data_IF_962576366481
#
_entry.id   IF_962576366481
#
_cell.length_a   1.000
_cell.length_b   1.000
_cell.length_c   1.000
_cell.angle_alpha   90.00
_cell.angle_beta   90.00
_cell.angle_gamma   90.00
#
_symmetry.space_group_name_H-M   'P 1'
#
loop_
_entity.id
_entity.type
_entity.pdbx_description
1 polymer ?
#
# COMPACT_ATOMS: atom_id res chain seq x y z
N UNK A 1 -13.20 -2.68 0.21
CA UNK A 1 -14.25 -1.99 0.09
C UNK A 1 -15.17 -2.24 1.70
N UNK A 2 -15.73 -3.56 1.43
CA UNK A 2 -16.91 -4.00 2.36
C UNK A 2 -16.02 -3.67 4.14
N UNK A 3 -14.55 -4.41 4.03
CA UNK A 3 -14.03 -4.92 5.34
C UNK A 3 -13.33 -3.16 6.16
N UNK A 4 -13.60 -2.25 4.68
CA UNK A 4 -13.27 -0.59 5.03
C UNK A 4 -14.12 0.10 5.05
N UNK A 5 -15.65 -0.02 5.20
CA UNK A 5 -17.13 0.39 5.49
C UNK A 5 -17.28 0.00 6.81
N UNK A 6 -17.68 -1.13 7.48
CA UNK A 6 -17.03 -2.00 8.84
C UNK A 6 -16.24 -1.14 9.52
N UNK A 7 -15.01 -0.42 9.40
CA UNK A 7 -14.03 0.26 9.98
C UNK A 7 -14.34 1.82 10.05
N UNK A 8 -14.71 2.11 8.99
CA UNK A 8 -15.56 3.38 9.21
C UNK A 8 -16.35 3.45 9.90
N UNK A 9 -17.61 2.61 9.87
CA UNK A 9 -18.44 2.50 10.99
C UNK A 9 -18.23 2.32 11.96
N UNK A 10 -17.45 1.78 12.36
CA UNK A 10 -17.06 1.57 13.57
C UNK A 10 -16.19 2.62 14.71
N UNK A 11 -15.76 3.15 13.67
CA UNK A 11 -14.39 4.22 14.04
C UNK A 11 -16.26 5.43 14.37
N UNK A 12 -17.18 5.54 13.38
CA UNK A 12 -17.96 6.45 14.11
C UNK A 12 -18.69 6.44 15.59
N UNK A 13 -18.93 4.84 15.19
CA UNK A 13 -19.52 4.60 16.36
C UNK A 13 -18.73 4.67 17.62
N UNK A 14 -17.56 4.74 17.58
CA UNK A 14 -16.55 4.45 18.65
C UNK A 14 -16.61 6.20 19.24
N UNK A 15 -16.51 7.68 18.44
CA UNK A 15 -16.46 8.44 18.38
C UNK A 15 -18.03 9.25 19.18
N UNK A 16 -18.91 8.11 18.82
CA UNK A 16 -20.24 9.22 18.95
C UNK A 16 -20.20 8.37 20.84
N UNK A 17 -19.83 7.15 21.17
CA UNK A 17 -19.81 6.82 22.33
C UNK A 17 -18.76 7.54 23.23
N UNK A 18 -17.47 7.86 22.92
CA UNK A 18 -16.74 9.05 23.65
C UNK A 18 -17.47 10.22 24.02
N UNK A 19 -18.30 11.01 23.12
CA UNK A 19 -19.02 12.27 22.83
C UNK A 19 -19.94 12.22 24.23
N UNK A 20 -20.31 11.35 24.36
CA UNK A 20 -21.81 10.84 25.16
C UNK A 20 -21.02 10.40 26.66
N UNK A 21 -19.75 10.29 27.36
CA UNK A 21 -19.12 9.98 28.28
C UNK A 21 -18.49 11.56 28.32
N UNK A 22 -17.86 12.23 27.21
CA UNK A 22 -17.20 13.90 27.73
C UNK A 22 -17.74 15.04 27.62
N UNK A 23 -19.35 15.19 27.18
CA UNK A 23 -20.48 16.06 27.07
C UNK A 23 -20.06 17.09 26.02
N UNK A 24 -19.37 16.95 25.26
CA UNK A 24 -18.14 17.67 24.33
C UNK A 24 -18.60 17.47 22.76
N UNK A 25 -19.79 18.22 22.22
CA UNK A 25 -20.52 17.70 20.68
C UNK A 25 -19.39 18.17 19.70
N UNK A 26 -18.14 17.20 19.32
CA UNK A 26 -17.33 16.89 18.48
C UNK A 26 -18.29 17.00 17.06
N UNK A 27 -18.55 17.28 15.95
CA UNK A 27 -18.38 17.12 14.84
C UNK A 27 -18.86 15.80 14.17
N UNK A 28 -20.01 15.31 14.32
CA UNK A 28 -19.86 13.37 14.14
C UNK A 28 -19.83 13.69 12.56
N UNK A 29 -18.73 12.89 11.85
CA UNK A 29 -18.62 13.07 10.66
C UNK A 29 -18.73 11.35 10.11
N UNK A 30 -20.05 11.64 9.56
CA UNK A 30 -20.56 10.84 8.76
C UNK A 30 -19.22 10.13 8.21
N UNK A 31 -19.64 8.62 8.22
CA UNK A 31 -18.62 7.66 7.22
C UNK A 31 -18.53 8.37 6.20
N UNK A 32 -17.72 7.77 4.71
CA UNK A 32 -17.18 8.37 3.62
C UNK A 32 -18.30 7.78 2.90
N UNK A 33 -18.79 6.33 3.33
CA UNK A 33 -19.73 5.52 2.61
C UNK A 33 -20.27 4.11 3.70
N UNK A 34 -20.92 3.88 3.28
CA UNK A 34 -21.58 2.67 4.43
C UNK A 34 -21.67 1.20 3.76
N UNK A 35 -21.66 0.51 4.70
CA UNK A 35 -21.41 -1.34 4.45
C UNK A 35 -22.59 -1.31 3.39
N UNK A 36 -23.50 -0.59 3.64
CA UNK A 36 -24.98 -0.66 2.51
C UNK A 36 -24.55 -0.17 1.45
N UNK A 37 -23.26 0.92 1.04
CA UNK A 37 -23.24 1.62 0.03
C UNK A 37 -21.99 0.35 -0.73
N UNK A 38 -20.76 -0.10 -0.14
CA UNK A 38 -20.28 -1.12 -0.64
C UNK A 38 -20.89 -2.11 -1.39
N UNK A 39 -22.01 -2.31 -0.26
CA UNK A 39 -22.56 -3.90 -1.23
C UNK A 39 -23.63 -3.51 -2.47
N UNK A 40 -24.22 -2.23 -2.60
CA UNK A 40 -24.75 -1.54 -3.18
C UNK A 40 -23.98 -1.46 -5.12
N UNK A 41 -22.40 -0.66 -4.84
CA UNK A 41 -22.09 -0.86 -5.82
C UNK A 41 -21.39 -2.22 -6.72
N UNK A 42 -22.04 -3.17 -6.27
CA UNK A 42 -20.95 -4.52 -6.81
C UNK A 42 -22.25 -4.35 -7.90
N UNK A 43 -23.54 -4.01 -7.40
CA UNK A 43 -24.44 -4.03 -8.72
C UNK A 43 -23.65 -2.94 -10.05
N UNK A 44 -23.04 -2.36 -10.04
CA UNK A 44 -22.05 -0.99 -10.95
C UNK A 44 -21.44 -1.66 -11.63
N UNK A 45 -20.68 -3.09 -11.69
CA UNK A 45 -19.37 -3.57 -12.17
C UNK A 45 -20.30 -4.19 -13.27
N UNK A 46 -20.07 -3.59 -14.10
CA UNK A 46 -20.25 -4.32 -15.92
C UNK A 46 -19.84 -4.42 -16.68
N UNK A 47 -18.82 -3.50 -17.66
CA UNK A 47 -17.55 -4.06 -18.88
C UNK A 47 -16.10 -4.39 -17.79
N UNK A 48 -15.64 -5.38 -18.33
CA UNK A 48 -14.35 -5.53 -17.67
C UNK A 48 -13.05 -5.13 -19.01
N UNK A 49 -12.52 -3.84 -18.32
CA UNK A 49 -11.40 -3.05 -19.01
C UNK A 49 -10.13 -4.14 -19.27
N UNK A 50 -9.37 -4.28 -20.40
CA UNK A 50 -8.33 -4.47 -20.63
C UNK A 50 -6.92 -3.81 -20.67
N UNK A 51 -5.92 -3.56 -20.37
CA UNK A 51 -4.73 -3.00 -21.06
C UNK A 51 -4.63 -2.66 -22.32
N UNK A 52 -4.39 -1.62 -22.10
CA UNK A 52 -3.96 -1.25 -23.92
C UNK A 52 -5.37 -1.33 -25.16
N UNK A 53 -6.29 -1.24 -24.45
CA UNK A 53 -7.78 -1.66 -24.99
C UNK A 53 -8.70 -0.30 -25.05
N UNK A 54 -8.94 0.28 -25.93
CA UNK A 54 -10.30 1.51 -25.81
C UNK A 54 -11.61 0.90 -25.53
N UNK A 55 -11.80 1.87 -24.45
CA UNK A 55 -13.26 1.54 -24.03
C UNK A 55 -13.77 2.88 -24.52
N UNK A 56 -15.14 2.31 -25.31
CA UNK A 56 -16.41 3.86 -25.64
C UNK A 56 -17.18 3.80 -24.12
N UNK A 57 -17.01 4.49 -23.36
CA UNK A 57 -17.34 4.59 -22.22
C UNK A 57 -18.88 5.36 -22.83
N UNK A 58 -19.10 6.10 -23.30
CA UNK A 58 -20.72 6.67 -23.76
C UNK A 58 -20.19 7.62 -24.73
N UNK A 59 -20.56 8.65 -25.84
CA UNK A 59 -20.34 9.02 -27.14
C UNK A 59 -19.94 10.14 -26.64
N UNK A 60 -18.84 9.96 -26.95
CA UNK A 60 -17.40 11.56 -27.25
C UNK A 60 -16.56 11.35 -25.86
N UNK A 61 -16.51 10.05 -25.18
CA UNK A 61 -16.01 9.52 -24.25
C UNK A 61 -15.51 8.12 -24.23
N UNK A 62 -13.82 7.91 -24.15
CA UNK A 62 -13.06 7.07 -24.68
C UNK A 62 -12.08 6.91 -23.29
N UNK A 63 -12.08 5.55 -22.83
CA UNK A 63 -10.96 5.53 -21.65
C UNK A 63 -10.22 3.95 -22.66
N UNK A 64 -9.03 4.34 -22.07
CA UNK A 64 -8.24 3.12 -22.21
C UNK A 64 -7.04 3.08 -21.06
N UNK A 65 -7.21 2.01 -20.41
CA UNK A 65 -6.34 1.19 -18.83
C UNK A 65 -4.98 0.78 -19.49
N UNK A 66 -4.07 1.03 -18.50
CA UNK A 66 -2.50 1.64 -19.03
C UNK A 66 -2.02 0.93 -17.47
N UNK A 67 -1.30 -0.34 -17.59
CA UNK A 67 -0.79 -0.67 -16.78
C UNK A 67 0.26 0.04 -15.69
N UNK A 68 -0.29 0.68 -14.29
CA UNK A 68 0.29 1.51 -13.58
C UNK A 68 1.15 0.61 -12.41
N UNK A 69 1.51 -0.55 -12.57
CA UNK A 69 2.82 -1.38 -12.04
C UNK A 69 2.66 -1.08 -10.70
N UNK A 70 1.33 -0.29 -9.92
CA UNK A 70 1.71 -0.32 -8.52
C UNK A 70 1.24 -1.55 -7.59
N UNK A 71 -0.13 -1.72 -7.54
CA UNK A 71 -0.60 -3.44 -7.30
C UNK A 71 -0.85 -3.77 -8.47
N UNK A 72 -1.29 -5.38 -8.09
CA UNK A 72 -2.04 -6.45 -9.55
C UNK A 72 -3.29 -5.09 -9.67
N UNK A 73 -3.65 -5.30 -10.89
CA UNK A 73 -4.85 -4.85 -11.56
C UNK A 73 -4.98 -3.18 -11.49
N UNK A 74 -3.41 -2.40 -11.00
CA UNK A 74 -3.80 -1.19 -10.80
C UNK A 74 -3.38 -0.56 -12.71
N UNK A 75 -4.52 0.48 -12.52
CA UNK A 75 -4.22 1.42 -14.21
C UNK A 75 -3.99 2.75 -13.77
N UNK A 76 -3.49 3.18 -14.46
CA UNK A 76 -3.77 4.92 -15.04
C UNK A 76 -4.53 4.89 -15.72
N UNK A 77 -5.48 5.91 -16.10
CA UNK A 77 -6.70 6.09 -17.13
C UNK A 77 -6.43 7.06 -18.16
N UNK A 78 -6.13 6.69 -18.72
CA UNK A 78 -6.44 7.96 -19.90
C UNK A 78 -7.81 7.97 -20.95
N UNK A 79 -8.04 9.38 -20.89
CA UNK A 79 -9.25 9.77 -21.16
C UNK A 79 -9.26 10.61 -22.49
N UNK A 80 -9.80 10.04 -23.54
CA UNK A 80 -10.59 10.86 -24.78
C UNK A 80 -11.61 11.62 -24.54
N UNK A 81 -12.05 12.78 -24.36
CA UNK A 81 -13.24 13.39 -24.42
C UNK A 81 -13.22 14.63 -25.91
N UNK A 82 -13.87 14.05 -26.74
CA UNK A 82 -14.61 14.58 -28.14
C UNK A 82 -15.87 15.52 -28.25
N UNK A 83 -15.79 16.82 -27.95
CA UNK A 83 -17.37 17.42 -28.06
C UNK A 83 -17.05 18.22 -29.65
N UNK A 84 -18.37 19.09 -30.15
CA UNK A 84 -18.09 19.07 -31.45
C UNK A 84 -17.61 19.80 -32.14
N UNK A 85 -17.10 20.91 -31.09
CA UNK A 85 -16.13 21.85 -31.31
C UNK A 85 -14.65 21.88 -30.82
N UNK A 86 -14.44 20.58 -28.99
CA UNK A 86 -13.22 20.89 -29.12
C UNK A 86 -12.73 19.24 -28.65
N UNK A 87 -11.79 18.65 -28.87
CA UNK A 87 -11.08 17.51 -28.43
C UNK A 87 -10.11 18.12 -27.10
N UNK A 88 -10.45 17.26 -26.19
CA UNK A 88 -8.98 16.96 -25.07
C UNK A 88 -8.90 15.70 -24.56
N UNK A 89 -7.83 15.69 -23.95
CA UNK A 89 -7.04 14.36 -23.25
C UNK A 89 -6.77 14.78 -21.92
N UNK A 90 -7.24 13.83 -21.12
CA UNK A 90 -7.03 13.34 -19.53
C UNK A 90 -6.76 12.14 -19.26
N UNK A 91 -4.93 12.39 -18.47
CA UNK A 91 -4.46 11.03 -18.18
C UNK A 91 -4.19 11.33 -16.57
N UNK A 92 -5.12 10.17 -16.11
CA UNK A 92 -4.94 10.06 -14.58
C UNK A 92 -4.02 8.96 -14.43
N UNK A 93 -3.10 8.88 -13.56
CA UNK A 93 -2.03 8.19 -13.16
C UNK A 93 -2.50 7.23 -12.05
N UNK A 94 -3.55 7.09 -11.23
CA UNK A 94 -3.32 6.38 -10.53
C UNK A 94 -2.43 6.66 -9.06
N UNK A 95 -2.39 5.55 -8.77
CA UNK A 95 -1.02 5.35 -7.69
C UNK A 95 0.14 4.54 -8.99
N UNK A 96 0.87 5.04 -9.02
CA UNK A 96 2.05 4.41 -9.68
C UNK A 96 3.34 3.57 -9.23
N UNK A 97 3.65 2.48 -9.58
CA UNK A 97 4.56 1.18 -9.65
C UNK A 97 5.76 1.76 -9.70
N UNK A 98 6.75 0.76 -9.68
CA UNK A 98 8.40 1.29 -9.54
C UNK A 98 8.94 0.58 -10.49
N UNK A 99 10.22 1.13 -11.35
CA UNK A 99 10.60 -0.12 -11.87
C UNK A 99 11.48 -1.03 -11.82
N UNK A 100 11.61 -2.28 -11.85
CA UNK A 100 12.98 -3.50 -11.33
C UNK A 100 12.26 -4.56 -10.36
N UNK A 101 10.79 -4.13 -9.83
CA UNK A 101 10.16 -4.89 -8.61
C UNK A 101 9.99 -6.10 -9.71
N UNK A 102 10.27 -7.39 -8.36
CA UNK A 102 10.26 -8.30 -8.82
C UNK A 102 8.98 -9.63 -9.10
N UNK A 103 7.85 -8.82 -8.71
CA UNK A 103 6.42 -9.48 -8.68
C UNK A 103 5.87 -8.51 -9.79
N UNK A 104 5.79 -7.71 -10.18
CA UNK A 104 4.73 -6.76 -10.79
C UNK A 104 5.62 -6.07 -12.00
N UNK A 105 4.88 -5.91 -13.18
CA UNK A 105 5.52 -5.35 -14.54
C UNK A 105 5.58 -4.15 -13.73
N UNK A 106 6.67 -3.41 -14.44
CA UNK A 106 7.16 -2.05 -14.43
C UNK A 106 5.87 -1.08 -15.60
N UNK A 107 6.02 0.38 -14.64
CA UNK A 107 4.85 0.88 -15.07
C UNK A 107 4.45 0.89 -17.07
N UNK A 108 3.72 1.37 -17.62
CA UNK A 108 4.08 1.13 -18.73
C UNK A 108 3.69 3.12 -19.19
N UNK A 109 4.58 2.77 -20.05
CA UNK A 109 4.58 4.33 -20.62
C UNK A 109 3.58 4.64 -20.75
N UNK A 110 3.11 6.25 -20.50
CA UNK A 110 1.92 6.97 -20.39
C UNK A 110 2.20 7.37 -21.71
N UNK A 111 0.59 7.63 -22.24
CA UNK A 111 0.52 8.10 -23.72
C UNK A 111 0.91 10.11 -23.23
N UNK A 112 1.28 10.77 -24.36
CA UNK A 112 0.89 12.16 -24.41
C UNK A 112 -0.71 12.45 -24.18
N UNK A 113 -0.65 13.49 -23.16
CA UNK A 113 -2.40 14.21 -23.23
C UNK A 113 -1.59 15.25 -22.78
N UNK A 114 -2.78 15.76 -23.21
CA UNK A 114 -3.39 17.93 -22.62
C UNK A 114 -3.23 18.39 -21.37
N UNK A 115 -3.85 16.86 -20.29
CA UNK A 115 -4.22 17.39 -18.45
C UNK A 115 -3.68 16.34 -17.98
N UNK A 116 -3.09 16.30 -17.04
CA UNK A 116 -2.33 15.19 -16.18
C UNK A 116 -3.07 15.03 -14.42
N UNK A 117 -3.42 14.31 -14.44
CA UNK A 117 -4.07 14.60 -12.61
C UNK A 117 -2.87 13.09 -12.35
N UNK A 118 -2.10 13.72 -10.85
CA UNK A 118 -0.89 12.80 -11.08
C UNK A 118 -0.76 12.80 -9.87
N UNK A 119 -0.37 11.49 -9.11
CA UNK A 119 -0.03 11.51 -7.89
C UNK A 119 1.00 11.97 -6.81
N UNK A 120 1.37 12.07 -5.95
CA UNK A 120 2.84 12.74 -5.18
C UNK A 120 2.79 12.07 -4.17
N UNK A 121 2.66 10.41 -3.71
CA UNK A 121 2.89 10.17 -2.56
C UNK A 121 4.39 10.36 -2.13
N UNK A 122 5.51 10.19 -2.61
CA UNK A 122 6.57 10.14 -2.72
C UNK A 122 7.10 11.76 -3.34
N UNK A 123 7.07 12.40 -3.81
CA UNK A 123 7.32 13.41 -4.51
C UNK A 123 8.54 14.87 -3.75
N UNK A 124 8.88 14.16 -2.88
CA UNK A 124 9.84 14.99 -1.85
C UNK A 124 11.19 14.37 -1.87
N UNK A 125 10.91 12.98 -1.87
CA UNK A 125 12.16 12.06 -1.66
C UNK A 125 13.01 11.07 -2.80
N UNK A 126 13.86 10.87 -2.56
CA UNK A 126 14.36 9.68 -3.41
C UNK A 126 14.81 8.99 -2.83
N UNK A 127 14.52 7.48 -2.55
CA UNK A 127 14.56 6.22 -2.23
C UNK A 127 16.07 5.51 -2.63
N UNK A 128 16.24 4.59 -1.57
CA UNK A 128 17.62 3.64 -1.66
C UNK A 128 17.18 2.98 -2.46
N UNK A 129 18.23 2.34 -3.27
CA UNK A 129 18.42 0.83 -4.39
C UNK A 129 17.34 -0.44 -3.70
N UNK A 130 16.42 -0.88 -4.01
CA UNK A 130 15.57 -1.99 -3.55
C UNK A 130 16.64 -3.09 -2.64
N UNK A 131 17.89 -3.65 -3.28
CA UNK A 131 18.69 -4.41 -3.34
C UNK A 131 19.26 -4.08 -1.49
N UNK A 132 19.64 -2.71 -1.04
CA UNK A 132 20.51 -2.35 0.05
C UNK A 132 19.12 -2.27 0.79
N UNK A 133 18.08 -2.08 0.63
CA UNK A 133 16.44 -2.03 1.44
C UNK A 133 16.36 -3.99 1.97
N UNK A 134 16.56 -4.83 1.27
CA UNK A 134 16.54 -6.39 0.87
C UNK A 134 17.17 -6.26 2.11
N UNK A 135 18.23 -5.64 1.90
CA UNK A 135 19.70 -6.68 3.35
C UNK A 135 19.16 -6.00 4.87
N UNK A 136 18.70 -4.78 5.09
CA UNK A 136 18.44 -4.28 5.87
C UNK A 136 17.05 -5.08 6.46
N UNK A 137 16.67 -5.54 5.59
CA UNK A 137 15.64 -6.23 6.11
C UNK A 137 15.89 -7.47 7.23
N UNK A 138 16.86 -8.04 6.45
CA UNK A 138 16.95 -9.28 6.64
C UNK A 138 18.32 -9.25 8.02
N UNK A 139 19.01 -7.84 7.82
CA UNK A 139 19.81 -7.66 9.40
C UNK A 139 19.02 -7.12 10.42
N UNK A 140 17.77 -6.60 9.98
CA UNK A 140 16.64 -6.20 11.18
C UNK A 140 16.32 -7.98 11.93
N UNK A 141 15.80 -8.69 10.78
CA UNK A 141 15.36 -10.31 11.13
C UNK A 141 16.44 -10.96 12.15
N UNK A 142 17.74 -10.71 11.36
CA UNK A 142 18.79 -11.44 12.24
C UNK A 142 19.46 -11.00 13.20
N UNK A 143 19.11 -9.56 13.58
CA UNK A 143 19.14 -8.85 14.88
C UNK A 143 18.34 -8.98 15.85
N UNK A 144 16.89 -9.35 15.49
CA UNK A 144 16.32 -9.52 15.94
C UNK A 144 16.20 -10.61 16.78
N UNK A 145 16.20 -11.63 15.82
CA UNK A 145 16.35 -13.23 16.00
C UNK A 145 17.73 -13.62 17.36
N UNK A 146 18.92 -13.01 17.11
CA UNK A 146 19.90 -13.12 18.41
C UNK A 146 19.43 -12.79 19.24
N UNK A 147 18.30 -11.50 19.58
CA UNK A 147 17.71 -10.60 20.89
C UNK A 147 16.56 -12.20 21.62
N UNK A 148 16.13 -13.27 20.64
CA UNK A 148 15.02 -14.00 21.33
C UNK A 148 13.75 -13.33 20.58
N UNK A 149 13.32 -12.25 20.15
CA UNK A 149 12.43 -11.61 19.59
C UNK A 149 11.61 -12.30 18.63
N UNK A 150 10.48 -11.25 18.48
CA UNK A 150 9.53 -11.65 16.65
C UNK A 150 10.05 -10.08 16.33
N UNK A 151 10.01 -10.59 14.87
CA UNK A 151 9.58 -9.46 13.91
C UNK A 151 8.44 -9.06 13.60
N UNK A 152 7.82 -8.03 14.06
CA UNK A 152 6.50 -7.75 13.35
C UNK A 152 6.45 -6.56 12.81
N UNK A 153 5.72 -6.92 11.13
CA UNK A 153 5.60 -5.99 9.75
C UNK A 153 4.50 -5.65 9.78
N UNK A 154 4.02 -4.65 9.64
CA UNK A 154 3.14 -3.94 9.45
C UNK A 154 3.04 -4.02 7.88
N UNK A 155 2.00 -4.51 7.55
CA UNK A 155 1.51 -4.29 5.74
C UNK A 155 0.48 -4.31 5.40
N UNK A 156 0.83 -4.04 4.15
CA UNK A 156 -0.72 -3.67 2.90
C UNK A 156 -1.08 -5.23 2.86
N UNK A 157 -2.62 -5.67 2.52
CA UNK A 157 -3.13 -6.94 2.04
C UNK A 157 -2.88 -7.06 0.88
N UNK A 158 -2.69 -6.33 0.21
CA UNK A 158 -2.23 -6.37 -1.57
C UNK A 158 -0.58 -5.95 -1.54
N UNK A 159 -0.25 -6.74 -2.72
CA UNK A 159 1.35 -6.54 -3.21
C UNK A 159 1.98 -6.48 -2.03
N UNK A 160 1.99 -5.38 -1.03
CA UNK A 160 2.89 -4.77 -0.16
C UNK A 160 3.57 -6.63 0.62
N UNK A 161 2.07 -7.48 0.94
CA UNK A 161 2.48 -9.15 2.01
C UNK A 161 3.13 -9.78 0.78
N UNK A 162 2.70 -9.89 -0.44
CA UNK A 162 3.46 -10.45 -1.02
C UNK A 162 4.90 -10.28 -1.52
N UNK A 163 5.21 -9.46 -1.83
CA UNK A 163 6.74 -9.03 -2.10
C UNK A 163 7.63 -9.26 -0.81
N UNK A 164 7.02 -8.95 0.58
CA UNK A 164 7.95 -9.81 1.32
C UNK A 164 7.69 -10.88 1.62
N UNK A 165 6.32 -12.12 1.19
CA UNK A 165 6.76 -13.65 0.97
C UNK A 165 8.02 -14.14 0.00
N UNK A 166 7.65 -13.05 -1.10
CA UNK A 166 8.42 -13.63 -2.76
C UNK A 166 9.84 -13.42 -1.40
N UNK A 167 10.54 -11.85 -1.39
CA UNK A 167 11.64 -11.78 -0.84
C UNK A 167 12.29 -12.82 0.46
N UNK A 168 11.26 -13.11 1.74
CA UNK A 168 11.58 -14.43 2.95
C UNK A 168 11.86 -15.29 1.82
N UNK A 169 11.23 -15.94 0.89
CA UNK A 169 11.41 -17.50 0.21
C UNK A 169 12.54 -16.81 -0.47
N UNK A 170 13.46 -16.10 -1.25
CA UNK A 170 14.50 -15.83 -1.34
C UNK A 170 15.38 -15.78 -0.50
N UNK A 171 15.14 -15.39 0.57
CA UNK A 171 16.38 -15.09 1.85
C UNK A 171 16.30 -16.73 2.15
N UNK A 172 15.64 -17.55 2.43
CA UNK A 172 15.73 -19.02 2.45
C UNK A 172 16.65 -19.79 1.63
N UNK A 173 16.05 -19.00 0.02
CA UNK A 173 17.23 -20.00 -0.85
C UNK A 173 18.28 -19.76 -0.63
N UNK A 174 18.76 -18.69 -0.53
CA UNK A 174 19.90 -17.85 -0.44
C UNK A 174 20.96 -18.32 0.76
N UNK A 175 20.55 -19.30 1.98
CA UNK A 175 20.73 -19.12 3.33
C UNK A 175 20.73 -18.02 4.35
N UNK A 176 20.10 -16.92 3.86
CA UNK A 176 19.74 -16.02 4.74
C UNK A 176 19.20 -16.15 5.59
N UNK A 177 17.79 -16.91 5.74
CA UNK A 177 17.28 -17.39 6.48
C UNK A 177 17.31 -19.08 6.69
N UNK A 178 17.08 -19.76 7.92
CA UNK A 178 16.87 -21.32 8.04
C UNK A 178 15.48 -21.56 7.56
N UNK A 179 15.60 -22.99 6.98
CA UNK A 179 14.58 -23.23 6.36
C UNK A 179 13.87 -23.36 7.25
N UNK A 180 13.74 -23.26 8.88
CA UNK A 180 12.82 -23.65 10.15
C UNK A 180 12.09 -22.30 10.07
N UNK A 181 12.48 -21.10 9.94
CA UNK A 181 12.11 -19.71 10.31
C UNK A 181 10.40 -19.63 10.21
N UNK A 182 9.82 -19.69 11.25
CA UNK A 182 8.80 -19.32 11.28
C UNK A 182 8.23 -18.05 10.78
N UNK A 183 7.20 -17.79 9.91
CA UNK A 183 6.65 -16.64 8.85
C UNK A 183 5.25 -16.98 9.22
N UNK A 184 4.22 -15.74 9.86
CA UNK A 184 2.94 -15.74 9.80
C UNK A 184 2.12 -14.89 8.82
N UNK A 185 1.72 -15.04 8.24
CA UNK A 185 0.64 -14.04 7.36
C UNK A 185 -0.91 -13.82 8.22
N UNK A 186 -0.56 -13.19 9.46
CA UNK A 186 -2.00 -12.83 9.81
C UNK A 186 -2.69 -11.68 9.40
N UNK A 187 -3.95 -11.98 8.44
CA UNK A 187 -4.44 -11.04 7.61
C UNK A 187 -5.43 -11.92 6.46
N UNK A 188 -6.56 -12.47 6.50
CA UNK A 188 -7.63 -12.89 5.72
C UNK A 188 -7.77 -12.12 4.45
N UNK A 189 -7.43 -11.15 4.43
CA UNK A 189 -7.84 -10.33 3.00
C UNK A 189 -5.98 -10.55 2.19
N UNK A 190 -5.01 -10.83 2.85
CA UNK A 190 -3.95 -10.78 2.44
C UNK A 190 -3.59 -12.11 2.13
N UNK A 191 -3.52 -13.32 2.44
CA UNK A 191 -4.03 -14.38 2.45
C UNK A 191 -4.65 -14.97 1.13
N UNK A 192 -6.13 -14.00 0.72
CA UNK A 192 -6.56 -14.12 0.01
C UNK A 192 -6.03 -13.71 -1.74
N UNK A 193 -5.95 -12.42 -1.18
CA UNK A 193 -4.86 -11.54 -2.22
C UNK A 193 -3.77 -12.55 -2.78
N UNK A 194 -2.79 -12.90 -2.05
CA UNK A 194 -1.91 -13.96 -2.66
C UNK A 194 -2.54 -15.07 -3.27
N UNK A 195 -3.49 -15.80 -3.08
CA UNK A 195 -4.18 -16.74 -3.84
C UNK A 195 -4.85 -15.90 -5.35
N UNK A 196 -5.03 -14.61 -5.81
CA UNK A 196 -4.99 -14.24 -6.82
C UNK A 196 -3.83 -14.20 -7.30
N UNK A 197 -2.91 -13.60 -6.48
CA UNK A 197 -1.53 -13.21 -7.57
C UNK A 197 -1.33 -14.51 -8.09
N UNK A 198 -1.70 -15.71 -7.47
CA UNK A 198 -1.14 -17.05 -8.64
C UNK A 198 -2.06 -17.67 -9.43
N UNK A 199 -3.40 -16.98 -9.67
CA UNK A 199 -3.93 -16.65 -10.67
C UNK A 199 -3.94 -16.26 -11.89
N UNK A 200 -2.99 -15.10 -11.85
CA UNK A 200 -3.22 -13.60 -12.75
C UNK A 200 -1.45 -14.07 -13.27
N UNK A 201 -0.66 -14.79 -13.30
CA UNK A 201 0.33 -14.45 -13.85
C UNK A 201 1.27 -13.69 -15.14
N UNK A 202 -0.36 -13.33 -15.75
CA UNK A 202 -0.17 -12.74 -16.79
C UNK A 202 -0.13 -10.96 -16.46
N UNK A 203 -0.44 -10.92 -15.47
CA UNK A 203 0.09 -9.40 -14.85
C UNK A 203 1.55 -9.46 -13.93
N UNK A 204 1.94 -10.40 -13.66
CA UNK A 204 3.17 -10.37 -13.31
C UNK A 204 4.67 -9.86 -14.09
N UNK A 205 5.85 -9.53 -13.34
CA UNK A 205 7.08 -9.44 -14.24
C UNK A 205 7.42 -11.26 -14.83
N UNK A 206 7.97 -11.20 -15.90
CA UNK A 206 7.96 -11.92 -16.58
C UNK A 206 8.74 -13.30 -15.93
N UNK A 207 10.02 -12.86 -15.43
CA UNK A 207 10.90 -13.70 -15.03
C UNK A 207 9.83 -14.97 -13.34
N UNK A 208 9.16 -13.36 -13.03
CA UNK A 208 8.09 -14.42 -11.52
C UNK A 208 6.76 -15.02 -12.19
N UNK A 209 6.18 -14.42 -13.38
CA UNK A 209 5.31 -14.71 -13.95
C UNK A 209 5.69 -16.02 -14.30
N UNK A 210 7.22 -17.09 -14.48
CA UNK A 210 7.67 -18.52 -15.17
C UNK A 210 7.70 -19.16 -13.98
N UNK A 211 8.25 -18.47 -12.79
CA UNK A 211 8.26 -19.42 -11.29
C UNK A 211 6.66 -19.51 -11.27
N UNK A 212 5.82 -19.31 -11.33
CA UNK A 212 4.11 -19.72 -10.71
C UNK A 212 4.27 -20.94 -12.24
N UNK A 213 4.24 -20.99 -13.18
CA UNK A 213 3.95 -21.50 -14.27
C UNK A 213 4.85 -22.80 -14.50
N UNK A 214 5.92 -23.02 -14.12
CA UNK A 214 7.10 -23.48 -13.92
C UNK A 214 8.14 -24.15 -13.20
N UNK A 215 7.94 -22.84 -12.09
CA UNK A 215 9.00 -23.16 -10.94
C UNK A 215 7.81 -23.85 -9.41
N UNK A 216 9.10 -23.93 -8.53
CA UNK A 216 8.07 -23.45 -7.07
C UNK A 216 7.76 -22.17 -7.27
N UNK A 217 6.17 -22.49 -6.27
CA UNK A 217 5.46 -21.07 -5.70
C UNK A 217 6.70 -19.98 -5.35
N UNK A 218 6.98 -18.97 -5.55
CA UNK A 218 7.73 -18.14 -5.32
C UNK A 218 6.99 -17.71 -3.80
N UNK A 219 5.76 -17.78 -3.00
CA UNK A 219 5.10 -17.51 -1.97
C UNK A 219 4.67 -18.64 -1.01
N UNK A 220 5.25 -19.79 -1.31
CA UNK A 220 5.57 -20.79 -0.91
C UNK A 220 6.75 -21.25 0.33
N UNK A 221 6.72 -20.96 1.47
CA UNK A 221 7.90 -20.81 2.26
C UNK A 221 7.66 -22.01 3.25
N UNK A 222 9.09 -22.94 3.32
CA UNK A 222 8.32 -24.17 4.29
C UNK A 222 8.06 -23.80 5.45
N UNK A 223 8.11 -22.49 6.37
CA UNK A 223 7.44 -22.20 7.88
C UNK A 223 6.49 -21.19 7.57
N UNK A 224 5.67 -21.00 6.51
CA UNK A 224 4.75 -20.09 6.32
C UNK A 224 3.50 -20.78 6.74
N UNK A 225 2.81 -20.40 7.98
CA UNK A 225 1.58 -20.11 8.43
C UNK A 225 -0.07 -19.22 8.19
N UNK A 226 -0.26 -19.24 7.30
CA UNK A 226 -1.76 -18.45 7.68
C UNK A 226 -2.89 -18.52 8.11
N UNK A 227 -2.79 -17.68 8.88
CA UNK A 227 -4.18 -17.46 10.12
C UNK A 227 -5.18 -17.04 9.34
N UNK A 228 -6.59 -17.81 9.47
CA UNK A 228 -7.59 -16.76 8.74
C UNK A 228 -8.75 -16.74 9.73
N UNK A 229 -8.49 -17.79 10.68
CA UNK A 229 -9.50 -17.55 11.50
C UNK A 229 -8.73 -16.88 12.84
N UNK A 230 -9.68 -16.32 13.79
CA UNK A 230 -9.26 -15.67 15.00
C UNK A 230 -8.51 -16.12 16.28
N UNK A 231 -9.03 -17.53 16.22
CA UNK A 231 -8.11 -18.34 16.85
C UNK A 231 -6.64 -18.38 16.65
N UNK A 232 -6.92 -18.75 15.27
CA UNK A 232 -5.31 -18.99 14.93
C UNK A 232 -4.42 -17.48 14.94
N UNK A 233 -5.29 -16.29 14.77
CA UNK A 233 -4.48 -15.07 15.18
C UNK A 233 -3.98 -14.92 16.58
N UNK A 234 -4.65 -14.80 17.38
CA UNK A 234 -4.61 -15.02 18.67
C UNK A 234 -3.71 -16.17 19.38
N UNK A 235 -3.16 -17.22 18.76
CA UNK A 235 -2.19 -18.38 19.06
C UNK A 235 -1.31 -17.78 18.88
N UNK A 236 -0.75 -17.09 17.91
CA UNK A 236 0.32 -16.20 17.62
C UNK A 236 0.85 -15.48 18.62
N UNK A 237 0.08 -14.84 19.42
CA UNK A 237 0.23 -14.25 20.95
C UNK A 237 1.45 -14.91 21.90
N UNK A 238 1.26 -16.45 21.40
CA UNK A 238 2.35 -17.28 22.39
C UNK A 238 3.25 -17.34 21.78
N UNK A 239 3.68 -16.86 20.63
CA UNK A 239 4.96 -17.19 20.21
C UNK A 239 5.91 -16.20 20.93
N UNK A 240 7.27 -16.86 21.80
CA UNK A 240 7.84 -15.95 21.79
C UNK A 240 8.91 -15.19 21.63
N UNK A 241 9.16 -15.39 20.26
CA UNK A 241 10.31 -15.06 19.73
C UNK A 241 11.08 -16.19 18.47
N UNK A 242 11.83 -15.71 17.30
CA UNK A 242 12.05 -16.59 16.27
C UNK A 242 11.05 -16.64 15.19
N UNK A 243 9.99 -15.75 15.48
CA UNK A 243 8.95 -15.15 14.15
C UNK A 243 8.80 -14.26 13.45
N UNK A 244 8.48 -14.06 12.49
CA UNK A 244 8.34 -12.86 11.45
C UNK A 244 6.47 -13.01 11.57
N UNK A 245 5.85 -11.94 11.91
CA UNK A 245 4.59 -11.62 11.68
C UNK A 245 4.29 -10.39 11.07
N UNK A 246 3.61 -11.18 9.69
CA UNK A 246 3.16 -9.76 8.61
C UNK A 246 1.61 -9.68 9.21
N UNK A 247 1.01 -8.40 9.67
CA UNK A 247 -0.13 -8.39 9.67
C UNK A 247 -0.61 -6.78 9.24
N UNK A 248 -2.04 -6.82 8.98
CA UNK A 248 -2.55 -5.63 8.12
C UNK A 248 -3.04 -5.32 9.43
N UNK A 249 -3.44 -3.36 9.77
CA UNK A 249 -2.97 -2.53 8.47
C UNK A 249 -1.44 -2.26 8.42
N UNK A 250 -0.99 -1.80 7.43
CA UNK A 250 0.69 -1.20 7.09
C UNK A 250 0.48 0.46 8.10
N UNK A 251 -0.21 1.07 8.19
CA UNK A 251 -0.79 2.45 8.66
C UNK A 251 -1.03 2.17 10.31
N UNK A 252 -0.78 1.00 10.47
CA UNK A 252 -1.44 0.12 11.95
C UNK A 252 -2.61 1.49 12.57
N UNK A 253 -3.44 1.51 11.79
CA UNK A 253 -5.11 2.16 12.04
C UNK A 253 -6.21 1.59 12.42
N UNK A 254 -5.53 -0.02 12.30
CA UNK A 254 -6.51 -1.02 12.72
C UNK A 254 -6.33 -2.32 12.21
N UNK A 255 -7.01 -3.09 12.47
CA UNK A 255 -6.93 -4.47 12.15
C UNK A 255 -5.72 -5.47 13.10
N UNK A 256 -5.65 -6.95 12.96
CA UNK A 256 -4.68 -8.16 13.28
C UNK A 256 -3.64 -7.36 13.63
N UNK A 257 -2.88 -6.42 13.17
CA UNK A 257 -1.52 -5.66 13.71
C UNK A 257 -1.57 -5.13 14.99
N UNK A 258 -2.93 -4.46 15.72
CA UNK A 258 -2.76 -3.92 16.88
C UNK A 258 -2.31 -4.74 17.73
N UNK A 259 -3.15 -6.01 17.85
CA UNK A 259 -2.81 -6.88 18.48
C UNK A 259 -1.65 -7.12 18.82
N UNK A 260 -0.51 -7.87 17.55
CA UNK A 260 0.92 -8.14 17.90
C UNK A 260 1.54 -6.92 18.52
N UNK A 261 1.32 -5.66 18.16
CA UNK A 261 2.10 -4.21 18.88
C UNK A 261 1.86 -4.26 20.07
N UNK A 262 0.46 -4.75 20.97
CA UNK A 262 0.24 -4.87 22.00
C UNK A 262 0.97 -5.77 22.75
N UNK A 263 1.10 -6.39 22.34
CA UNK A 263 1.87 -7.76 22.66
C UNK A 263 3.69 -7.96 22.30
N UNK A 264 4.08 -6.91 21.38
CA UNK A 264 5.40 -6.79 21.55
C UNK A 264 5.88 -5.47 21.15
N UNK A 265 5.31 -4.06 21.20
CA UNK A 265 6.17 -2.96 21.61
C UNK A 265 6.72 -2.64 22.53
N UNK A 266 6.36 -3.49 23.45
CA UNK A 266 6.92 -3.44 25.46
C UNK A 266 7.85 -4.14 25.37
N UNK A 267 8.24 -5.32 24.77
CA UNK A 267 9.66 -5.92 24.30
C UNK A 267 11.24 -5.91 23.58
N UNK A 268 11.80 -5.71 24.25
CA UNK A 268 13.18 -5.08 24.17
C UNK A 268 13.91 -6.22 22.91
N UNK A 269 13.17 -7.22 23.15
CA UNK A 269 14.05 -8.35 22.26
C UNK A 269 13.41 -8.55 20.54
N UNK A 270 12.16 -7.80 20.54
CA UNK A 270 11.52 -7.73 19.51
C UNK A 270 11.58 -6.65 18.23
N UNK A 271 11.09 -6.62 17.53
CA UNK A 271 11.60 -5.08 16.17
C UNK A 271 10.02 -5.45 15.64
N UNK A 272 9.61 -3.59 15.30
CA UNK A 272 8.94 -3.43 14.09
C UNK A 272 9.82 -3.20 13.60
N UNK A 273 9.17 -3.60 11.69
CA UNK A 273 10.06 -2.85 10.67
C UNK A 273 8.90 -2.38 9.98
N UNK A 274 8.75 -1.35 9.82
CA UNK A 274 7.84 -0.35 8.58
C UNK A 274 8.39 -0.45 7.36
N UNK A 275 7.94 -1.34 6.07
CA UNK A 275 8.27 -0.76 4.93
C UNK A 275 7.20 -0.20 3.97
N UNK A 276 7.72 0.79 3.47
CA UNK A 276 6.93 1.77 2.82
C UNK A 276 6.50 3.06 3.83
N UNK A 277 5.19 3.46 2.89
CA UNK A 277 5.03 5.14 3.45
C UNK A 277 3.87 4.64 4.79
N UNK A 278 4.15 6.06 6.10
CA UNK A 278 3.33 6.05 7.20
C UNK A 278 2.63 7.13 6.81
N UNK A 279 1.28 7.39 6.93
CA UNK A 279 0.83 8.54 6.87
C UNK A 279 0.60 9.64 8.02
N UNK A 280 1.12 10.75 8.27
CA UNK A 280 0.42 11.92 9.19
C UNK A 280 -0.57 11.47 9.99
N UNK A 281 -0.70 11.96 11.24
CA UNK A 281 -1.60 11.24 12.16
C UNK A 281 -1.71 9.53 12.27
N UNK A 282 -0.95 8.72 11.89
CA UNK A 282 -1.17 7.41 11.97
C UNK A 282 -0.28 6.60 13.33
N UNK A 283 -0.90 5.50 13.60
CA UNK A 283 -0.23 4.92 14.83
C UNK A 283 0.92 4.47 14.50
N UNK A 284 1.16 4.20 13.00
CA UNK A 284 2.77 4.11 12.40
C UNK A 284 3.47 5.02 12.35
N UNK A 285 3.32 5.91 12.40
CA UNK A 285 3.79 7.06 11.99
C UNK A 285 4.08 7.95 13.55
N UNK A 286 3.37 7.82 14.49
CA UNK A 286 3.67 8.33 16.01
C UNK A 286 5.13 7.58 16.28
N UNK A 287 4.88 6.03 15.96
CA UNK A 287 6.15 5.26 16.59
C UNK A 287 7.35 5.28 15.46
N UNK A 288 6.71 5.60 14.17
CA UNK A 288 8.34 5.76 13.47
C UNK A 288 8.85 7.04 14.10
N UNK A 289 8.66 7.82 14.28
CA UNK A 289 8.57 9.53 14.59
C UNK A 289 9.37 9.37 16.07
N UNK A 290 9.49 7.73 16.93
CA UNK A 290 9.91 7.83 17.96
C UNK A 290 8.74 8.40 19.07
N UNK A 291 7.77 8.13 18.96
CA UNK A 291 6.97 7.88 20.28
C UNK A 291 7.32 6.99 21.41
N UNK A 292 7.52 7.19 22.79
CA UNK A 292 7.61 6.40 23.86
C UNK A 292 6.84 5.52 23.89
N UNK A 293 5.42 5.68 24.28
CA UNK A 293 4.53 5.01 24.35
C UNK A 293 3.65 5.70 23.75
N UNK A 294 2.30 4.31 22.73
CA UNK A 294 1.30 4.82 22.11
C UNK A 294 -0.22 4.27 23.03
N UNK A 295 -0.80 4.46 22.51
CA UNK A 295 -2.46 4.30 23.23
C UNK A 295 -2.89 3.13 22.23
N UNK A 296 -2.52 1.49 22.10
CA UNK A 296 -3.18 0.81 21.29
C UNK A 296 -4.63 -0.04 22.75
N UNK A 297 -6.01 -0.12 21.99
CA UNK A 297 -7.46 -0.49 22.76
C UNK A 297 -7.50 0.08 23.97
N UNK A 298 -6.99 1.67 24.04
CA UNK A 298 -7.20 2.56 25.12
C UNK A 298 -6.09 1.86 26.19
N UNK A 299 -5.12 1.21 26.35
CA UNK A 299 -3.72 1.02 27.11
C UNK A 299 -2.56 1.65 25.92
N UNK A 300 -1.94 2.21 27.20
CA UNK A 300 -0.63 3.02 27.21
C UNK A 300 0.58 1.80 26.89
N UNK A 301 0.82 1.86 26.15
CA UNK A 301 1.92 0.58 25.39
C UNK A 301 3.49 1.12 25.27
N UNK A 302 4.52 0.89 26.02
CA UNK A 302 5.81 1.66 26.23
C UNK A 302 5.85 0.64 24.44
N UNK A 303 6.79 2.26 23.87
CA UNK A 303 8.08 1.53 22.38
C UNK A 303 9.07 0.96 23.24
N UNK A 304 9.33 0.32 23.54
CA UNK A 304 10.98 -0.48 23.81
C UNK A 304 11.30 -1.18 22.47
N UNK A 305 10.81 -2.10 21.83
CA UNK A 305 11.12 -2.45 20.56
C UNK A 305 11.55 -1.70 19.61
N UNK A 306 12.61 -2.45 18.69
CA UNK A 306 13.18 -1.66 18.03
C UNK A 306 12.67 -1.35 16.90
N UNK A 307 12.35 -0.29 16.39
CA UNK A 307 11.98 0.53 15.21
C UNK A 307 12.96 0.49 14.08
N UNK A 308 12.32 -0.24 12.79
CA UNK A 308 13.77 -0.73 11.54
C UNK A 308 12.50 0.53 10.27
N UNK A 309 13.21 1.33 9.52
CA UNK A 309 12.07 1.97 8.63
C UNK A 309 13.07 1.69 7.22
N UNK A 310 12.19 1.02 6.61
CA UNK A 310 12.73 0.76 4.88
C UNK A 310 11.88 1.03 3.98
N UNK A 311 13.03 2.05 2.98
CA UNK A 311 12.30 2.98 2.26
C UNK A 311 12.67 2.86 0.72
N UNK A 312 13.02 1.52 0.54
CA UNK A 312 13.32 1.10 -0.90
C UNK A 312 12.36 0.69 -1.64
N UNK A 313 11.14 1.29 -1.88
CA UNK A 313 9.88 0.68 -2.42
C UNK A 313 9.01 1.65 -3.04
N UNK A 314 9.77 2.88 -3.30
CA UNK A 314 9.23 4.41 -4.43
C UNK A 314 10.25 4.98 -4.56
N UNK A 315 9.96 6.12 -5.97
CA UNK A 315 11.02 6.73 -6.23
C UNK A 315 10.36 8.30 -7.06
N UNK A 316 11.05 9.30 -6.24
CA UNK A 316 10.53 10.77 -6.72
C UNK A 316 10.82 10.96 -8.09
N UNK A 317 12.17 9.82 -8.69
CA UNK A 317 13.13 10.18 -9.85
C UNK A 317 12.05 9.75 -11.43
N UNK A 318 11.04 8.69 -11.01
CA UNK A 318 10.41 7.74 -11.04
C UNK A 318 8.82 8.66 -11.86
N UNK A 319 8.56 9.43 -10.98
CA UNK A 319 7.28 10.06 -11.00
C UNK A 319 7.63 11.15 -11.81
N UNK A 320 8.58 11.71 -11.34
CA UNK A 320 9.35 12.82 -13.18
C UNK A 320 9.38 12.38 -13.50
N UNK A 321 9.67 11.66 -14.65
CA UNK A 321 10.37 10.50 -16.07
C UNK A 321 8.84 10.71 -16.47
N UNK A 322 7.80 9.96 -15.77
CA UNK A 322 6.90 9.71 -16.12
C UNK A 322 6.18 10.63 -16.43
N UNK A 323 5.91 11.94 -15.95
CA UNK A 323 5.23 13.12 -15.77
C UNK A 323 5.57 13.68 -17.14
N UNK A 324 6.74 13.92 -17.32
CA UNK A 324 7.54 14.16 -18.47
C UNK A 324 7.28 13.44 -19.61
N UNK A 325 6.99 12.22 -19.85
CA UNK A 325 6.83 11.62 -20.99
C UNK A 325 5.13 11.81 -21.43
N UNK A 326 4.68 12.67 -20.59
CA UNK A 326 3.31 12.84 -20.80
C UNK A 326 3.03 14.01 -21.88
N UNK A 327 4.27 14.88 -21.60
CA UNK A 327 3.93 15.94 -22.19
C UNK A 327 2.86 17.18 -22.16
N UNK A 328 2.29 16.76 -20.62
CA UNK A 328 1.47 17.72 -20.51
C UNK A 328 1.24 19.21 -20.45
N UNK A 329 0.25 19.95 -21.13
CA UNK A 329 -0.29 21.57 -20.92
C UNK A 329 -0.47 21.64 -19.16
N UNK A 330 -0.65 21.26 -18.70
CA UNK A 330 -1.24 21.16 -17.39
C UNK A 330 -0.95 19.76 -17.03
N UNK A 331 -0.58 19.87 -15.19
CA UNK A 331 -0.60 18.72 -14.25
C UNK A 331 -1.20 19.65 -13.19
N UNK A 332 -2.08 18.48 -12.89
CA UNK A 332 -2.48 18.42 -11.24
C UNK A 332 -1.84 17.42 -10.97
N UNK A 333 -1.71 17.96 -9.30
CA UNK A 333 -0.94 17.50 -8.08
C UNK A 333 -2.12 16.77 -7.36
N UNK A 334 -1.72 15.87 -6.94
CA UNK A 334 -2.98 15.08 -5.92
C UNK A 334 -2.26 13.99 -5.33
N UNK A 335 -3.36 13.73 -4.26
CA UNK A 335 -2.77 12.17 -3.66
C UNK A 335 -1.28 12.78 -2.55
N UNK A 336 -1.30 13.23 -2.56
CA UNK A 336 -0.15 13.73 -1.64
C UNK A 336 -0.16 14.72 -0.28
N UNK A 337 0.97 14.75 0.47
CA UNK A 337 0.78 16.22 1.59
C UNK A 337 0.72 17.55 1.07
N UNK A 338 0.47 18.47 1.29
CA UNK A 338 0.56 19.88 0.52
C UNK A 338 1.88 19.96 0.15
N UNK A 339 2.81 20.10 1.50
CA UNK A 339 4.28 20.60 1.25
C UNK A 339 5.11 19.53 0.51
N UNK A 340 4.86 18.35 0.08
CA UNK A 340 5.43 17.29 -0.77
C UNK A 340 4.73 17.33 -2.31
N UNK A 341 3.28 17.74 -2.36
CA UNK A 341 2.99 18.76 -3.83
C UNK A 341 3.93 19.32 -4.09
N UNK A 342 4.00 20.71 -3.38
CA UNK A 342 4.66 22.01 -3.65
C UNK A 342 5.61 22.12 -3.58
N UNK A 343 6.79 20.62 -3.17
CA UNK A 343 8.15 20.59 -3.65
C UNK A 343 8.22 19.77 -4.61
N UNK A 344 7.34 18.82 -5.01
CA UNK A 344 7.44 18.14 -6.51
C UNK A 344 6.90 19.49 -7.59
N UNK A 345 6.41 20.04 -7.56
CA UNK A 345 5.79 21.34 -8.29
C UNK A 345 7.12 22.34 -8.61
N UNK A 346 7.79 22.08 -7.63
CA UNK A 346 9.39 23.03 -8.18
C UNK A 346 10.02 22.40 -9.28
N UNK A 347 9.83 21.10 -9.54
CA UNK A 347 10.33 20.12 -10.76
C UNK A 347 9.75 19.82 -12.00
N UNK A 348 8.96 20.75 -11.51
CA UNK A 348 8.17 20.71 -13.01
C UNK A 348 7.92 22.14 -13.96
N UNK A 349 9.08 21.88 -14.49
CA UNK A 349 8.91 23.22 -15.55
C UNK A 349 8.59 23.50 -16.90
N UNK A 350 8.14 22.08 -17.55
CA UNK A 350 7.59 22.18 -18.95
C UNK A 350 6.20 22.16 -19.28
N UNK A 351 5.08 22.04 -17.61
CA UNK A 351 3.87 21.96 -17.56
C UNK A 351 3.31 23.15 -16.84
N UNK A 352 1.76 23.76 -16.79
CA UNK A 352 1.12 24.71 -15.95
C UNK A 352 1.22 23.69 -14.64
N UNK A 353 1.30 23.88 -13.25
CA UNK A 353 0.86 22.95 -12.31
C UNK A 353 -0.07 23.67 -11.57
N UNK A 354 -0.95 22.99 -10.89
CA UNK A 354 -2.11 23.08 -10.10
C UNK A 354 -1.78 21.75 -9.02
N UNK A 355 -2.40 22.77 -8.24
CA UNK A 355 -2.43 21.54 -6.46
C UNK A 355 -4.23 22.46 -5.94
N UNK A 356 -4.93 21.41 -6.72
CA UNK A 356 -6.75 21.52 -6.85
C UNK A 356 -6.86 21.61 -5.08
N UNK A 357 -7.34 22.73 -4.52
CA UNK A 357 -8.45 22.20 -3.27
C UNK A 357 -9.40 21.54 -3.44
N UNK A 358 -10.15 20.53 -2.55
CA UNK A 358 -11.53 20.04 -2.39
C UNK A 358 -12.68 20.73 -2.91
N UNK A 359 -13.48 20.09 -3.90
CA UNK A 359 -14.27 20.39 -5.02
C UNK A 359 -13.94 21.32 -5.97
N UNK A 360 -12.47 22.12 -6.22
CA UNK A 360 -12.41 22.93 -7.01
C UNK A 360 -12.53 22.16 -8.27
N UNK A 361 -13.18 23.31 -9.35
CA UNK A 361 -13.62 22.94 -10.67
C UNK A 361 -12.86 23.55 -11.23
N UNK A 362 -11.94 22.70 -12.69
CA UNK A 362 -11.05 23.44 -13.50
C UNK A 362 -12.11 23.44 -14.99
N UNK A 363 -11.90 24.67 -15.75
CA UNK A 363 -12.36 24.01 -17.11
C UNK A 363 -10.64 23.64 -17.98
N UNK A 364 -11.17 22.42 -18.69
CA UNK A 364 -10.19 21.34 -19.22
C UNK A 364 -10.22 22.03 -20.78
#
# INVERSE_FOLDING_TARGET
>A
MLDTAHLLEDDVRHRIGQVSRDGVSRDTKVPLYSVLDALNCLGDFGQNAVYSQVLEVTTGVRATFIDAGHILGSASIFLELEEPSHSTSVLFSGDLGNAGRPLLRSPAPPPHADNVVMETTYGDRLHKPLGPSIDELFHAIAETFKRGGNVIIPTFALERAQELLYFLKQGITQGRLANSTQVYLDSPMAISATEIFRHHPECLEAATAKLFQEGPDPFNLPGLHFARETAESVAINSVHGGAIILAGSGMCTGGRVLHHLRHNLGRVESSVVFVGYAAAGTLARDIIDGAKQVAIFGENIPVRARIYTINGFSAQAELLAWQKRTCARRTFLVHGEEGVMSQFAAHLGDTRVEIPAPNQAFGL
#
